data_IF_105735788261
#
_entry.id   IF_105735788261
#
_cell.length_a   1.000
_cell.length_b   1.000
_cell.length_c   1.000
_cell.angle_alpha   90.00
_cell.angle_beta   90.00
_cell.angle_gamma   90.00
#
_symmetry.space_group_name_H-M   'P 1'
#
loop_
_entity.id
_entity.type
_entity.pdbx_description
1 polymer ?
#
# COMPACT_ATOMS: atom_id res chain seq x y z
N UNK A 1 -0.52 18.17 22.87
CA UNK A 1 0.42 17.27 23.27
C UNK A 1 -0.01 15.81 24.17
N UNK A 2 -1.14 16.47 25.01
CA UNK A 2 -1.87 14.76 25.80
C UNK A 2 -2.89 14.71 25.26
N UNK A 3 -3.34 15.17 24.03
CA UNK A 3 -4.91 14.52 23.52
C UNK A 3 -4.81 13.61 22.30
N UNK A 4 -3.25 13.39 22.24
CA UNK A 4 -2.59 12.81 20.52
C UNK A 4 -2.15 11.30 20.93
N UNK A 5 -1.54 11.05 21.92
CA UNK A 5 -1.09 10.21 22.84
C UNK A 5 -1.84 9.19 22.77
N UNK A 6 -3.08 9.54 23.51
CA UNK A 6 -4.59 9.03 23.90
C UNK A 6 -5.06 8.54 22.74
N UNK A 7 -5.07 9.14 21.64
CA UNK A 7 -5.79 8.55 20.38
C UNK A 7 -4.98 7.54 19.52
N UNK A 8 -3.67 7.73 19.64
CA UNK A 8 -3.10 6.69 18.91
C UNK A 8 -2.63 5.22 20.02
N UNK A 9 -2.75 5.72 21.05
CA UNK A 9 -2.91 4.47 22.08
C UNK A 9 -4.77 3.87 22.07
N UNK A 10 -5.55 4.79 21.75
CA UNK A 10 -6.66 4.17 21.50
C UNK A 10 -6.93 3.21 20.48
N UNK A 11 -6.29 3.61 19.08
CA UNK A 11 -6.45 2.67 17.85
C UNK A 11 -5.68 1.44 17.83
N UNK A 12 -4.52 1.66 19.01
CA UNK A 12 -4.02 0.10 19.27
C UNK A 12 -4.84 -0.67 20.39
N UNK A 13 -5.79 0.44 21.00
CA UNK A 13 -6.50 -0.53 22.39
C UNK A 13 -8.03 -1.41 21.35
N UNK A 14 -8.25 -0.64 20.71
CA UNK A 14 -9.57 -0.56 19.74
C UNK A 14 -8.94 -2.25 18.78
N UNK A 15 -7.88 -2.23 17.94
CA UNK A 15 -7.44 -3.69 17.80
C UNK A 15 -7.18 -4.88 18.52
N UNK A 16 -6.44 -4.26 19.70
CA UNK A 16 -6.96 -5.73 21.12
C UNK A 16 -8.58 -5.99 21.27
N UNK A 17 -9.60 -5.39 20.91
CA UNK A 17 -10.93 -5.66 21.08
C UNK A 17 -11.54 -6.86 20.07
N UNK A 18 -10.57 -7.09 19.14
CA UNK A 18 -11.36 -7.94 17.92
C UNK A 18 -11.39 -9.26 18.12
N UNK A 19 -12.36 -10.01 18.39
CA UNK A 19 -13.12 -11.38 19.14
C UNK A 19 -12.05 -12.96 18.98
N UNK A 20 -11.17 -12.67 18.16
CA UNK A 20 -9.79 -13.82 17.48
C UNK A 20 -8.67 -12.75 17.47
N UNK A 21 -7.74 -12.45 18.30
CA UNK A 21 -6.09 -12.67 18.03
C UNK A 21 -5.95 -12.98 16.85
N UNK A 22 -5.14 -12.94 15.80
CA UNK A 22 -4.60 -14.52 14.93
C UNK A 22 -3.64 -15.00 15.87
N UNK A 23 -3.30 -15.86 16.14
CA UNK A 23 -1.82 -16.38 16.62
C UNK A 23 -0.54 -16.11 17.07
N UNK A 24 -0.49 -14.85 15.60
CA UNK A 24 1.01 -14.29 15.36
C UNK A 24 0.99 -13.12 16.18
N UNK A 25 -0.30 -12.77 16.61
CA UNK A 25 -0.15 -11.23 17.66
C UNK A 25 -0.11 -11.59 18.83
N UNK A 26 -0.49 -13.11 19.58
CA UNK A 26 -0.25 -13.53 20.52
C UNK A 26 1.23 -13.95 20.85
N UNK A 27 2.19 -14.26 20.22
CA UNK A 27 3.50 -14.58 19.98
C UNK A 27 4.32 -13.20 19.82
N UNK A 28 3.71 -12.02 19.94
CA UNK A 28 4.35 -10.83 20.40
C UNK A 28 3.90 -10.62 21.83
N UNK A 29 3.22 -11.06 22.37
CA UNK A 29 2.92 -11.13 24.08
C UNK A 29 3.95 -11.47 24.52
N UNK A 30 4.26 -12.74 24.77
CA UNK A 30 5.10 -13.94 25.03
C UNK A 30 6.64 -13.16 24.60
N UNK A 31 7.10 -12.64 23.51
CA UNK A 31 8.05 -12.02 23.51
C UNK A 31 8.65 -10.77 24.41
N UNK A 32 7.13 -10.06 25.19
CA UNK A 32 7.90 -9.29 26.19
C UNK A 32 8.08 -9.36 27.27
N UNK A 33 8.26 -10.71 27.79
CA UNK A 33 8.38 -11.71 29.15
C UNK A 33 9.50 -11.60 29.18
N UNK A 34 10.88 -11.32 28.73
CA UNK A 34 11.87 -11.29 28.56
C UNK A 34 12.94 -9.83 28.29
N UNK A 35 12.29 -9.15 29.71
CA UNK A 35 13.44 -7.72 29.89
C UNK A 35 14.58 -8.26 30.36
N UNK A 36 14.90 -7.33 29.06
CA UNK A 36 16.34 -6.26 28.97
C UNK A 36 16.71 -6.29 27.71
N UNK A 37 16.38 -5.35 26.43
CA UNK A 37 16.80 -4.60 26.38
C UNK A 37 15.93 -3.33 25.42
N UNK A 38 16.32 -2.16 25.95
CA UNK A 38 15.73 -0.33 25.68
C UNK A 38 15.26 -0.66 24.14
N UNK A 39 14.23 -1.19 23.65
CA UNK A 39 13.55 -1.17 22.31
C UNK A 39 13.88 0.54 22.06
N UNK A 40 14.33 1.17 21.34
CA UNK A 40 14.28 2.67 21.14
C UNK A 40 12.90 2.44 20.69
N UNK A 41 12.03 4.04 21.66
CA UNK A 41 10.70 4.33 21.11
C UNK A 41 11.24 4.75 19.78
N UNK A 42 10.14 3.96 19.14
CA UNK A 42 10.23 4.58 17.55
C UNK A 42 9.71 5.97 17.87
N UNK A 43 10.00 6.92 16.79
CA UNK A 43 10.06 8.04 16.31
C UNK A 43 8.85 8.45 15.62
N UNK A 44 7.99 8.82 15.48
CA UNK A 44 6.52 9.00 15.11
C UNK A 44 7.01 9.89 13.56
N UNK A 45 7.90 11.12 13.60
CA UNK A 45 8.61 11.69 12.74
C UNK A 45 8.62 10.64 11.79
N UNK A 46 10.02 10.15 12.00
CA UNK A 46 10.78 9.15 11.22
C UNK A 46 9.95 8.40 10.38
N UNK A 47 8.92 7.45 11.07
CA UNK A 47 7.89 6.40 10.59
C UNK A 47 6.98 6.96 9.52
N UNK A 48 6.67 8.78 9.23
CA UNK A 48 6.10 9.46 8.62
C UNK A 48 6.83 10.43 7.38
N UNK A 49 7.78 10.00 7.98
CA UNK A 49 8.89 10.90 6.67
C UNK A 49 8.60 10.40 5.27
N UNK A 50 8.02 8.87 5.16
CA UNK A 50 7.71 7.87 3.50
C UNK A 50 6.73 8.44 3.15
N UNK A 51 5.55 9.63 4.33
CA UNK A 51 3.96 10.21 4.33
C UNK A 51 4.36 11.58 3.79
N UNK A 52 5.22 11.98 3.32
CA UNK A 52 5.83 13.32 3.13
C UNK A 52 4.92 14.80 4.10
N UNK A 53 4.77 14.29 5.43
CA UNK A 53 3.96 14.90 6.51
C UNK A 53 4.96 15.99 6.65
N UNK A 54 5.24 16.68 6.28
CA UNK A 54 5.87 17.99 6.98
C UNK A 54 5.17 18.92 5.40
N UNK A 55 4.26 18.69 4.51
CA UNK A 55 3.57 19.03 3.74
C UNK A 55 2.25 19.53 4.09
N UNK A 56 1.79 20.89 3.15
CA UNK A 56 0.06 20.58 3.43
C UNK A 56 -0.35 19.27 3.38
N UNK A 57 -1.51 19.03 3.81
CA UNK A 57 -2.30 18.20 3.86
C UNK A 57 -2.84 17.56 2.00
N UNK A 58 -2.50 16.24 1.85
CA UNK A 58 -2.71 15.98 0.20
C UNK A 58 -4.04 15.00 0.38
N UNK A 59 -4.58 14.85 -1.19
CA UNK A 59 -5.75 14.54 -1.24
C UNK A 59 -4.52 12.92 -1.66
N UNK A 60 -5.12 11.59 -1.00
CA UNK A 60 -3.80 10.45 -0.51
C UNK A 60 -4.71 9.40 -1.50
N UNK A 61 -4.88 8.47 -2.44
CA UNK A 61 -5.15 7.69 -3.19
C UNK A 61 -4.38 6.61 -2.82
N UNK A 62 -5.05 5.49 -1.63
CA UNK A 62 -4.41 4.58 -0.94
C UNK A 62 -5.03 3.19 -2.12
N UNK A 63 -3.83 2.30 -2.46
CA UNK A 63 -3.68 1.47 -2.82
C UNK A 63 -4.19 0.15 -1.66
N UNK A 64 -5.42 -0.20 -1.49
CA UNK A 64 -5.60 -1.15 -0.31
C UNK A 64 -5.73 -2.37 -0.99
N UNK A 65 -4.99 -3.78 -0.50
CA UNK A 65 -4.76 -4.95 -1.36
C UNK A 65 -5.32 -6.35 -0.05
N UNK A 66 -5.51 -5.70 1.62
CA UNK A 66 -6.28 -6.39 2.08
C UNK A 66 -4.95 -7.43 3.14
N UNK A 67 -4.06 -6.70 2.31
CA UNK A 67 -2.44 -7.28 2.97
C UNK A 67 -2.08 -6.34 4.21
N UNK A 68 -1.28 -6.75 5.28
CA UNK A 68 -0.90 -5.94 6.03
C UNK A 68 -0.37 -4.71 6.00
N UNK A 69 1.04 -4.73 5.09
CA UNK A 69 1.14 -3.56 4.72
C UNK A 69 0.34 -2.77 4.23
N UNK A 70 -0.23 -3.18 3.25
CA UNK A 70 -1.37 -1.65 2.20
C UNK A 70 -2.26 -1.18 3.62
N UNK A 71 -2.69 -1.89 4.17
CA UNK A 71 -3.20 -1.58 5.67
C UNK A 71 -2.40 -0.66 6.52
N UNK A 72 -1.03 -0.90 7.02
CA UNK A 72 -0.53 -0.20 7.20
C UNK A 72 0.01 1.37 6.95
N UNK A 73 0.19 0.91 5.42
CA UNK A 73 0.44 2.37 4.94
C UNK A 73 -0.63 3.44 4.59
N UNK A 74 -1.86 3.07 4.64
CA UNK A 74 -3.20 3.67 5.22
C UNK A 74 -3.49 4.23 6.12
N UNK A 75 -2.96 3.61 7.19
CA UNK A 75 -2.56 4.61 8.61
C UNK A 75 -1.91 5.53 8.65
N UNK A 76 -0.34 4.98 8.12
CA UNK A 76 0.55 6.26 8.09
C UNK A 76 -0.10 7.44 7.33
N UNK A 77 -0.50 7.19 6.32
CA UNK A 77 -1.16 8.27 5.52
C UNK A 77 -2.25 9.40 6.10
N UNK A 78 -2.90 8.36 7.07
CA UNK A 78 -4.13 8.89 7.83
C UNK A 78 -3.09 9.77 8.87
N UNK A 79 -2.05 9.44 9.35
CA UNK A 79 -1.27 9.86 10.85
C UNK A 79 -0.53 11.17 10.36
N UNK A 80 -0.04 10.98 8.52
CA UNK A 80 0.69 11.93 8.66
C UNK A 80 -0.66 13.34 8.23
N UNK A 81 -1.51 13.58 8.35
CA UNK A 81 -2.61 14.16 8.39
C UNK A 81 -3.58 14.44 7.15
N UNK A 82 -3.25 13.68 5.57
CA UNK A 82 -3.82 13.36 4.95
C UNK A 82 -5.49 13.11 4.34
N UNK A 83 -5.86 13.39 3.66
CA UNK A 83 -7.09 13.24 3.08
C UNK A 83 -7.76 12.00 2.57
N UNK A 84 -7.42 10.80 3.18
CA UNK A 84 -7.02 9.30 2.13
C UNK A 84 -8.35 9.19 1.87
N UNK A 85 -8.18 8.12 0.63
CA UNK A 85 -9.23 7.26 0.32
C UNK A 85 -8.86 6.15 -0.32
N UNK A 86 -9.44 5.11 -0.01
CA UNK A 86 -9.19 3.91 -0.18
C UNK A 86 -9.42 2.92 -1.76
N UNK A 87 -8.43 2.32 -2.10
CA UNK A 87 -9.09 1.65 -3.29
C UNK A 87 -8.71 0.16 -3.57
N UNK A 88 -9.70 -0.45 -3.61
CA UNK A 88 -9.43 -2.09 -4.16
C UNK A 88 -9.18 -2.53 -5.56
N UNK A 89 -8.34 -2.77 -5.97
CA UNK A 89 -8.44 -2.82 -7.67
C UNK A 89 -8.51 -4.44 -7.84
N UNK A 90 -9.59 -4.53 -8.17
CA UNK A 90 -10.21 -5.87 -8.70
C UNK A 90 -9.51 -6.26 -10.08
N UNK A 91 -8.65 -7.10 -10.04
CA UNK A 91 -8.03 -7.69 -11.19
C UNK A 91 -8.11 -8.97 -11.80
N UNK A 92 -8.88 -9.79 -10.91
CA UNK A 92 -9.16 -11.12 -10.93
C UNK A 92 -10.68 -11.02 -11.86
N UNK A 93 -10.17 -12.48 -12.97
CA UNK A 93 -11.46 -12.52 -13.89
C UNK A 93 -12.86 -12.98 -12.91
N UNK A 94 -14.45 -13.07 -12.80
CA UNK A 94 -14.98 -13.73 -12.41
C UNK A 94 -15.35 -15.18 -12.83
N UNK A 95 -15.18 -14.95 -14.23
CA UNK A 95 -16.01 -16.39 -15.11
C UNK A 95 -14.71 -17.52 -15.14
N UNK A 96 -13.50 -17.25 -14.94
CA UNK A 96 -12.35 -18.34 -14.89
C UNK A 96 -12.14 -19.56 -13.27
N UNK A 97 -12.79 -18.36 -12.42
CA UNK A 97 -12.88 -19.02 -10.86
C UNK A 97 -13.82 -19.90 -10.70
N UNK A 98 -15.27 -19.81 -11.70
CA UNK A 98 -16.19 -20.34 -11.24
C UNK A 98 -16.05 -22.21 -11.81
N UNK A 99 -15.13 -22.08 -12.39
CA UNK A 99 -15.16 -23.81 -12.77
C UNK A 99 -14.08 -24.45 -12.18
N UNK A 100 -13.06 -24.00 -11.21
CA UNK A 100 -12.20 -24.39 -10.84
C UNK A 100 -12.06 -24.11 -9.36
N UNK A 101 -13.03 -23.46 -8.49
CA UNK A 101 -12.85 -23.25 -7.06
C UNK A 101 -13.97 -22.77 -6.65
N UNK A 102 -14.37 -23.64 -5.25
CA UNK A 102 -15.50 -22.98 -4.63
C UNK A 102 -15.88 -21.75 -3.96
N UNK A 103 -14.38 -20.96 -3.69
CA UNK A 103 -14.89 -19.52 -3.28
C UNK A 103 -14.00 -18.89 -4.64
N UNK A 104 -14.16 -17.38 -4.18
CA UNK A 104 -13.40 -16.74 -4.56
C UNK A 104 -12.58 -15.65 -4.08
N UNK A 105 -11.29 -15.91 -4.13
CA UNK A 105 -10.05 -15.35 -2.75
C UNK A 105 -10.42 -13.66 -2.68
N UNK A 106 -11.25 -12.87 -3.83
CA UNK A 106 -11.15 -11.56 -3.92
C UNK A 106 -11.95 -11.12 -2.55
N UNK A 107 -12.93 -12.10 -2.35
CA UNK A 107 -14.11 -11.53 -1.85
C UNK A 107 -13.70 -11.42 -0.24
N UNK A 108 -12.47 -12.41 0.07
CA UNK A 108 -11.87 -12.36 1.64
C UNK A 108 -11.37 -10.57 1.43
N UNK A 109 -9.94 -10.76 0.87
CA UNK A 109 -9.39 -9.51 0.04
C UNK A 109 -10.56 -8.29 0.52
N UNK A 110 -11.27 -8.76 0.14
CA UNK A 110 -11.97 -7.72 -0.06
C UNK A 110 -12.94 -7.02 1.47
N UNK A 111 -13.39 -8.25 1.81
CA UNK A 111 -13.60 -7.87 3.42
C UNK A 111 -12.93 -7.36 4.48
N UNK A 112 -11.89 -7.79 4.23
CA UNK A 112 -10.46 -7.20 4.94
C UNK A 112 -10.40 -6.00 4.63
N UNK A 113 -10.21 -5.25 3.42
CA UNK A 113 -10.31 -3.48 3.06
C UNK A 113 -11.12 -3.36 3.69
N UNK A 114 -12.59 -3.83 3.53
CA UNK A 114 -13.95 -3.29 4.19
C UNK A 114 -13.64 -2.85 5.84
N UNK A 115 -12.98 -4.32 5.98
CA UNK A 115 -12.93 -4.09 7.61
C UNK A 115 -12.07 -2.89 8.15
N UNK A 116 -10.93 -2.78 7.37
CA UNK A 116 -9.94 -1.96 8.05
C UNK A 116 -10.10 -0.34 7.18
N UNK A 117 -11.01 0.05 6.57
CA UNK A 117 -11.04 0.99 6.54
C UNK A 117 -12.51 1.47 7.30
N UNK A 118 -13.33 0.57 7.34
CA UNK A 118 -14.50 0.47 8.88
C UNK A 118 -13.70 1.37 9.79
N UNK A 119 -12.42 0.72 10.35
CA UNK A 119 -11.65 0.75 11.80
C UNK A 119 -11.09 1.91 11.75
N UNK A 120 -10.42 2.48 10.28
CA UNK A 120 -9.99 3.43 10.11
C UNK A 120 -11.06 4.55 9.79
N UNK A 121 -11.94 4.77 9.31
CA UNK A 121 -12.71 5.92 9.08
C UNK A 121 -12.67 6.40 7.60
N UNK A 122 -12.10 5.38 6.85
CA UNK A 122 -11.95 5.87 5.45
C UNK A 122 -12.42 5.39 4.19
N UNK A 123 -13.16 6.55 3.27
CA UNK A 123 -14.01 5.45 2.38
C UNK A 123 -13.18 4.71 1.30
N UNK A 124 -14.15 4.01 1.33
CA UNK A 124 -13.59 2.44 0.18
C UNK A 124 -14.25 2.46 -1.30
N UNK A 125 -13.42 2.63 -2.37
CA UNK A 125 -13.96 2.31 -3.71
C UNK A 125 -13.42 0.81 -4.43
N UNK A 126 -14.18 0.63 -5.05
CA UNK A 126 -13.74 -1.13 -5.92
C UNK A 126 -13.62 -0.72 -7.16
N UNK A 127 -12.35 -0.44 -7.83
CA UNK A 127 -11.82 -0.69 -9.29
C UNK A 127 -12.03 -1.56 -10.22
N UNK A 128 -12.80 -2.13 -11.19
CA UNK A 128 -12.51 -3.22 -11.79
C UNK A 128 -11.35 -2.71 -12.64
N UNK A 129 -10.26 -3.79 -12.98
CA UNK A 129 -9.22 -3.61 -13.71
C UNK A 129 -9.04 -4.92 -14.30
N UNK A 130 -9.71 -5.80 -14.33
CA UNK A 130 -9.34 -7.30 -14.57
C UNK A 130 -9.37 -7.12 -16.08
N UNK A 131 -9.75 -6.13 -16.90
CA UNK A 131 -9.64 -6.23 -18.17
C UNK A 131 -8.18 -5.74 -18.98
N UNK A 132 -7.67 -4.43 -18.53
CA UNK A 132 -6.82 -3.99 -18.01
C UNK A 132 -5.53 -4.99 -17.64
N UNK A 133 -5.53 -5.53 -16.56
CA UNK A 133 -4.74 -6.46 -15.64
C UNK A 133 -4.73 -8.03 -17.08
N UNK A 134 -5.44 -8.29 -17.95
CA UNK A 134 -4.91 -8.90 -18.90
C UNK A 134 -4.23 -8.43 -19.79
N UNK A 135 -4.86 -7.36 -20.64
CA UNK A 135 -4.33 -6.72 -21.98
C UNK A 135 -2.77 -6.57 -21.60
N UNK A 136 -2.55 -5.64 -20.56
CA UNK A 136 -1.59 -5.39 -20.03
C UNK A 136 -0.69 -5.93 -19.81
N UNK A 137 -1.03 -6.98 -18.59
CA UNK A 137 0.28 -8.27 -18.39
C UNK A 137 0.14 -9.68 -18.53
N UNK A 138 -1.20 -10.33 -18.29
CA UNK A 138 -1.30 -11.87 -18.86
C UNK A 138 -1.25 -12.06 -20.31
N UNK A 139 -1.50 -11.22 -21.09
CA UNK A 139 -1.16 -11.28 -22.47
C UNK A 139 0.40 -10.80 -22.79
N UNK A 140 0.69 -9.96 -22.42
CA UNK A 140 1.91 -9.74 -23.04
C UNK A 140 3.14 -11.62 -22.20
N UNK A 141 2.89 -11.28 -20.50
CA UNK A 141 3.41 -12.97 -20.25
C UNK A 141 3.53 -13.76 -20.91
N UNK A 142 2.10 -14.12 -21.49
CA UNK A 142 2.36 -15.34 -22.13
C UNK A 142 2.68 -15.26 -23.46
N UNK A 143 2.88 -14.56 -24.04
CA UNK A 143 3.76 -14.19 -25.22
C UNK A 143 5.44 -14.04 -25.33
N UNK A 144 5.17 -13.47 -23.96
CA UNK A 144 7.19 -13.84 -23.70
C UNK A 144 7.45 -15.45 -23.14
N UNK A 145 6.81 -16.04 -22.46
CA UNK A 145 7.14 -17.64 -22.55
C UNK A 145 6.83 -18.48 -23.71
N UNK A 146 5.68 -17.84 -24.08
CA UNK A 146 5.87 -18.55 -26.01
C UNK A 146 7.23 -18.36 -26.86
N UNK A 147 8.13 -17.32 -26.59
CA UNK A 147 8.91 -17.04 -26.92
C UNK A 147 10.12 -17.48 -26.45
N UNK A 148 9.94 -18.68 -25.83
CA UNK A 148 10.99 -19.10 -24.71
C UNK A 148 11.61 -18.16 -23.69
N UNK A 149 10.77 -17.00 -22.99
CA UNK A 149 11.39 -16.05 -22.08
C UNK A 149 11.10 -16.21 -21.09
N UNK A 150 11.63 -16.11 -19.28
CA UNK A 150 10.84 -15.99 -18.25
C UNK A 150 10.65 -14.08 -18.01
N UNK A 151 9.07 -13.70 -17.93
CA UNK A 151 8.33 -12.81 -17.58
C UNK A 151 8.53 -12.70 -16.12
N UNK A 152 8.14 -11.35 -15.77
CA UNK A 152 8.22 -11.11 -14.26
C UNK A 152 6.58 -10.06 -14.73
N UNK A 153 5.89 -10.46 -14.05
CA UNK A 153 4.30 -9.63 -14.16
C UNK A 153 4.22 -9.05 -13.24
N UNK A 154 5.13 -9.12 -12.53
CA UNK A 154 4.61 -8.31 -10.63
C UNK A 154 5.26 -6.83 -11.63
N UNK A 155 6.19 -6.97 -12.10
CA UNK A 155 7.06 -5.77 -12.61
C UNK A 155 5.86 -4.80 -13.68
N UNK A 156 5.59 -5.39 -14.36
CA UNK A 156 4.03 -5.18 -15.24
C UNK A 156 3.04 -5.12 -14.43
N UNK A 157 2.94 -5.59 -13.60
CA UNK A 157 1.62 -5.18 -13.03
C UNK A 157 1.81 -3.85 -11.82
N UNK A 158 3.14 -3.22 -11.69
CA UNK A 158 3.33 -2.23 -10.82
C UNK A 158 2.78 -0.91 -11.74
N UNK A 159 3.79 -1.29 -13.43
CA UNK A 159 3.84 0.14 -14.11
C UNK A 159 2.68 0.01 -14.55
N UNK A 160 2.06 -0.91 -15.29
CA UNK A 160 0.71 -0.97 -15.78
C UNK A 160 -0.36 -0.35 -15.47
N UNK A 161 -0.78 -1.64 -14.21
CA UNK A 161 -1.94 -1.78 -13.57
C UNK A 161 -1.76 -0.45 -12.75
N UNK A 162 -0.92 -1.04 -11.28
CA UNK A 162 -1.36 -0.05 -9.62
C UNK A 162 -0.76 1.46 -9.78
N UNK A 163 0.06 1.90 -10.89
CA UNK A 163 0.93 2.82 -11.11
C UNK A 163 0.41 3.50 -12.77
N UNK A 164 -0.70 2.73 -13.63
CA UNK A 164 -0.62 2.47 -15.35
C UNK A 164 -1.77 3.00 -15.51
N UNK A 165 -3.15 1.90 -15.54
CA UNK A 165 -4.47 1.98 -15.34
C UNK A 165 -5.13 2.63 -14.43
N UNK A 166 -4.52 2.19 -13.20
CA UNK A 166 -5.40 3.14 -11.63
C UNK A 166 -5.11 4.71 -11.97
N UNK A 167 -3.98 5.21 -12.47
CA UNK A 167 -3.91 6.61 -13.04
C UNK A 167 -4.90 7.21 -14.25
N UNK A 168 -4.96 6.29 -14.77
CA UNK A 168 -5.85 6.73 -16.08
C UNK A 168 -7.29 6.75 -15.22
N UNK A 169 -7.74 5.82 -14.54
CA UNK A 169 -9.41 5.95 -13.96
C UNK A 169 -9.01 7.50 -12.66
N UNK A 170 -8.07 7.58 -12.16
CA UNK A 170 -7.91 8.75 -11.20
C UNK A 170 -7.95 9.99 -12.09
N UNK A 171 -7.45 10.10 -13.22
CA UNK A 171 -7.40 11.28 -14.00
C UNK A 171 -9.15 11.06 -14.84
N UNK A 172 -9.84 10.30 -15.06
CA UNK A 172 -10.75 9.79 -15.34
C UNK A 172 -11.83 10.62 -14.22
N UNK A 173 -11.81 10.17 -13.12
CA UNK A 173 -12.71 10.51 -11.70
C UNK A 173 -12.59 12.22 -12.11
N UNK A 174 -10.90 12.81 -11.92
CA UNK A 174 -11.30 14.43 -12.03
C UNK A 174 -11.62 14.91 -13.10
N UNK A 175 -11.99 14.52 -14.21
CA UNK A 175 -12.61 14.98 -15.62
C UNK A 175 -14.17 14.50 -15.19
N UNK A 176 -15.06 13.49 -14.37
CA UNK A 176 -15.81 13.08 -14.77
C UNK A 176 -16.74 13.47 -13.35
N UNK A 177 -16.24 13.87 -12.41
CA UNK A 177 -17.18 14.21 -11.01
C UNK A 177 -15.68 15.22 -9.94
N UNK A 178 -14.86 15.53 -10.61
CA UNK A 178 -14.30 16.52 -10.12
C UNK A 178 -13.21 15.83 -8.96
N UNK A 179 -13.42 14.91 -8.93
CA UNK A 179 -12.30 13.91 -8.14
C UNK A 179 -10.74 13.75 -8.04
N UNK A 180 -9.95 14.55 -7.70
CA UNK A 180 -8.40 15.04 -7.77
C UNK A 180 -8.01 14.49 -6.92
N UNK A 181 -6.59 13.82 -6.95
CA UNK A 181 -5.57 12.92 -5.82
C UNK A 181 -4.12 13.47 -6.15
N UNK A 182 -3.97 14.05 -5.46
CA UNK A 182 -2.52 14.57 -5.32
C UNK A 182 -1.48 12.80 -5.33
N UNK A 183 -1.39 11.89 -4.78
CA UNK A 183 -0.44 11.12 -4.81
C UNK A 183 -1.43 9.59 -4.72
N UNK A 184 -0.89 8.88 -4.98
CA UNK A 184 -1.40 7.30 -4.90
C UNK A 184 -0.14 6.40 -4.05
N UNK A 185 -0.54 6.15 -2.71
CA UNK A 185 -0.11 5.60 -1.98
C UNK A 185 -0.21 4.21 -2.42
N UNK A 186 0.93 3.09 -1.46
CA UNK A 186 0.79 1.42 -1.72
C UNK A 186 1.44 1.29 -0.45
N UNK A 187 1.52 0.32 0.22
CA UNK A 187 2.30 -0.61 0.87
C UNK A 187 3.89 -1.18 0.03
N UNK A 188 3.81 -0.83 -0.65
CA UNK A 188 5.52 -1.17 -1.21
C UNK A 188 6.46 -0.79 -0.42
N UNK A 189 7.50 -1.50 -0.06
CA UNK A 189 8.96 -1.00 0.73
C UNK A 189 9.87 -0.34 -0.43
N UNK A 190 9.98 0.84 -0.48
CA UNK A 190 10.72 1.81 -1.47
C UNK A 190 10.12 2.83 -0.78
N UNK A 191 11.55 3.20 -1.17
CA UNK A 191 11.55 4.94 -0.64
C UNK A 191 11.70 6.48 -2.76
N UNK A 192 11.25 7.56 -1.72
CA UNK A 192 11.01 8.28 -3.11
C UNK A 192 11.82 9.38 -2.73
N UNK A 193 12.92 9.54 -3.42
CA UNK A 193 13.91 10.73 -2.96
C UNK A 193 13.34 12.15 -4.31
N UNK A 194 12.98 13.25 -3.24
CA UNK A 194 12.12 14.31 -3.96
C UNK A 194 13.08 15.66 -3.85
N UNK A 195 13.20 16.52 -4.37
CA UNK A 195 14.09 17.55 -4.17
C UNK A 195 12.89 18.60 -3.86
N UNK A 196 13.47 19.67 -3.78
CA UNK A 196 12.73 21.12 -2.99
C UNK A 196 12.30 21.42 -4.41
N UNK A 197 13.02 21.81 -5.37
CA UNK A 197 12.60 22.06 -7.04
C UNK A 197 11.53 21.28 -6.95
N UNK A 198 10.39 21.38 -7.38
CA UNK A 198 9.33 19.90 -8.31
C UNK A 198 9.84 20.07 -9.81
N UNK A 199 10.43 20.38 -10.35
CA UNK A 199 10.70 20.30 -11.38
C UNK A 199 11.83 20.01 -12.14
N UNK A 200 12.75 19.19 -10.28
CA UNK A 200 13.59 17.78 -11.06
C UNK A 200 12.99 16.86 -10.63
N UNK A 201 13.42 15.68 -11.08
CA UNK A 201 13.48 14.43 -10.85
C UNK A 201 13.14 13.48 -9.87
N UNK A 202 11.86 12.63 -9.72
CA UNK A 202 11.76 11.83 -8.41
C UNK A 202 12.98 10.72 -8.75
N UNK A 203 13.48 10.32 -7.09
CA UNK A 203 14.37 9.20 -7.34
C UNK A 203 14.00 7.79 -7.02
N UNK A 204 13.83 7.25 -7.14
CA UNK A 204 13.10 5.72 -6.02
C UNK A 204 14.76 5.27 -5.86
N UNK A 205 14.89 4.76 -4.61
CA UNK A 205 16.14 4.62 -3.79
C UNK A 205 15.63 3.80 -2.38
N UNK A 206 16.74 2.37 -2.81
CA UNK A 206 16.53 1.45 -1.75
C UNK A 206 15.78 1.73 -0.12
N UNK A 207 15.41 0.98 0.37
CA UNK A 207 14.74 0.55 2.02
C UNK A 207 16.15 0.58 2.76
N UNK A 208 16.40 1.03 4.08
CA UNK A 208 17.00 0.17 4.80
C UNK A 208 17.09 -1.13 5.49
N UNK A 209 15.76 -1.87 4.83
CA UNK A 209 15.58 -3.37 4.99
C UNK A 209 15.69 -4.33 3.46
N UNK A 210 17.06 -4.25 3.57
CA UNK A 210 17.16 -4.91 2.31
C UNK A 210 16.42 -6.07 1.98
N UNK A 211 16.22 -6.78 2.43
CA UNK A 211 15.06 -8.21 2.71
C UNK A 211 13.46 -7.85 2.15
N UNK A 212 13.41 -6.42 2.77
CA UNK A 212 11.97 -6.26 2.72
C UNK A 212 12.09 -5.37 1.43
N UNK A 213 12.88 -4.78 0.60
CA UNK A 213 13.07 -3.96 -0.40
C UNK A 213 12.36 -4.41 -1.72
N UNK A 214 11.41 -3.46 -2.32
CA UNK A 214 10.21 -4.01 -3.71
C UNK A 214 10.97 -3.03 -4.61
N UNK A 215 12.27 -2.07 -4.57
CA UNK A 215 12.04 -1.23 -5.57
C UNK A 215 12.52 -2.46 -6.84
N UNK A 216 13.17 -3.09 -6.90
CA UNK A 216 13.26 -4.00 -8.04
C UNK A 216 11.71 -4.28 -9.12
N UNK A 217 10.77 -4.16 -7.86
CA UNK A 217 9.78 -4.32 -8.15
C UNK A 217 9.19 -3.30 -8.98
N UNK A 218 9.65 -2.31 -9.05
CA UNK A 218 9.45 -0.79 -9.34
C UNK A 218 10.17 0.00 -10.12
N UNK A 219 11.16 -0.68 -10.67
CA UNK A 219 12.18 -0.40 -11.30
C UNK A 219 11.99 0.08 -13.12
N UNK A 220 10.95 -0.28 -13.36
CA UNK A 220 9.98 0.27 -14.43
C UNK A 220 8.77 1.27 -14.10
N UNK A 221 8.87 1.89 -13.47
CA UNK A 221 7.77 3.42 -13.32
C UNK A 221 8.62 4.10 -13.95
N UNK A 222 7.90 4.88 -15.06
CA UNK A 222 8.02 6.57 -15.64
C UNK A 222 8.47 7.31 -14.27
N UNK A 223 8.86 8.83 -14.70
CA UNK A 223 9.14 10.05 -14.30
C UNK A 223 7.81 10.20 -13.82
N UNK A 224 6.64 10.30 -14.36
CA UNK A 224 5.21 10.49 -14.08
C UNK A 224 5.02 9.65 -13.26
N UNK A 225 4.97 8.71 -13.13
CA UNK A 225 4.49 7.43 -12.33
C UNK A 225 4.78 7.91 -10.72
N UNK A 226 6.28 7.75 -10.64
CA UNK A 226 6.95 8.36 -9.97
C UNK A 226 6.63 9.25 -9.23
N UNK A 227 6.72 10.66 -9.48
CA UNK A 227 5.96 12.00 -9.14
C UNK A 227 4.95 11.66 -8.82
N UNK A 228 3.85 10.64 -9.14
CA UNK A 228 2.56 10.31 -8.42
C UNK A 228 2.36 9.72 -7.06
N UNK A 229 3.66 8.47 -7.07
CA UNK A 229 3.62 7.84 -5.97
C UNK A 229 4.11 8.50 -4.63
N UNK A 230 3.22 7.55 -3.51
CA UNK A 230 3.74 7.49 -1.98
C UNK A 230 4.08 6.68 -1.75
N UNK A 231 5.09 5.98 -0.61
CA UNK A 231 5.57 4.47 -0.46
C UNK A 231 5.65 4.74 1.31
N UNK A 232 4.58 4.79 2.10
CA UNK A 232 4.74 5.22 3.62
C UNK A 232 5.43 4.19 4.08
N UNK A 233 5.57 3.12 3.64
CA UNK A 233 6.50 1.70 4.78
C UNK A 233 8.29 1.61 4.15
N UNK A 234 8.60 2.98 3.18
CA UNK A 234 9.87 3.28 2.84
C UNK A 234 10.44 3.47 4.06
N UNK A 235 10.45 3.95 5.10
CA UNK A 235 11.63 4.40 5.77
C UNK A 235 11.68 3.35 7.35
N UNK A 236 10.73 2.69 6.45
CA UNK A 236 10.65 1.24 7.84
C UNK A 236 11.86 0.15 8.19
N UNK A 237 12.02 0.04 9.09
CA UNK A 237 13.33 -1.37 9.12
C UNK A 237 12.44 -2.61 9.66
N UNK A 238 13.43 -3.43 9.40
CA UNK A 238 12.87 -4.91 10.25
C UNK A 238 11.82 -5.13 11.14
N UNK A 239 12.61 -4.08 12.44
CA UNK A 239 12.29 -4.35 13.71
C UNK A 239 11.21 -3.90 13.83
N UNK A 240 10.40 -2.72 12.68
CA UNK A 240 9.08 -1.79 12.77
C UNK A 240 8.37 -2.23 12.02
N UNK A 241 8.58 -3.03 10.59
CA UNK A 241 7.44 -3.21 9.65
C UNK A 241 6.32 -5.06 9.88
N UNK A 242 7.33 -5.42 11.27
CA UNK A 242 6.40 -6.67 11.26
C UNK A 242 6.99 -8.24 11.19
N UNK A 243 7.24 -9.24 11.53
CA UNK A 243 7.59 -10.74 11.02
C UNK A 243 6.46 -10.73 10.16
N UNK A 244 6.83 -11.76 8.97
CA UNK A 244 5.71 -12.08 7.87
C UNK A 244 5.29 -13.10 8.52
#
# INVERSE_FOLDING_TARGET
MSHFTERFQAVFQAARRLPQLPQWLSAWHDAQLLETETQPLLDLNDLLTGCEAHRAPLKVAVLLSGGVDSSLALQLAKAAGHHVTAFYLRIWFQEDFRNFWDACPWEDDLQVCQQVCRDAGVPLEVVPLSQQYWDRVVHESVSEIRAGRTPNPDILCNSRVKFGAFLEHLQHLEETDGRSYDRVASGHYARLVRDENPANPVRLALTPDAIKDQTYFLARLSQHQLQCCLFPLGPLTKAQGGER
#
